data_IF_906830923474
#
_entry.id   IF_906830923474
#
_cell.length_a   1.000
_cell.length_b   1.000
_cell.length_c   1.000
_cell.angle_alpha   90.00
_cell.angle_beta   90.00
_cell.angle_gamma   90.00
#
_symmetry.space_group_name_H-M   'P 1'
#
loop_
_entity.id
_entity.type
_entity.pdbx_description
1 polymer ?
#
# COMPACT_ATOMS: atom_id res chain seq x y z
N UNK A 1 -4.53 18.34 -8.44
CA UNK A 1 -5.57 19.53 -7.85
C UNK A 1 -5.73 20.21 -9.24
N UNK A 2 -7.05 20.78 -9.70
CA UNK A 2 -6.99 21.43 -10.72
C UNK A 2 -6.39 23.01 -10.10
N UNK A 3 -5.83 23.22 -11.19
CA UNK A 3 -4.87 24.73 -11.13
C UNK A 3 -5.05 25.90 -10.75
N UNK A 4 -6.33 26.01 -10.62
CA UNK A 4 -7.26 27.01 -9.83
C UNK A 4 -7.56 27.08 -8.00
N UNK A 5 -6.99 25.49 -7.96
CA UNK A 5 -7.11 25.19 -6.86
C UNK A 5 -6.06 24.62 -5.63
N UNK A 6 -4.90 25.19 -6.73
CA UNK A 6 -3.37 24.70 -5.80
C UNK A 6 -3.23 26.10 -4.28
N UNK A 7 -3.14 25.09 -3.58
CA UNK A 7 -3.02 26.39 -2.42
C UNK A 7 -1.18 26.60 -1.83
N UNK A 8 -0.27 25.40 -2.59
CA UNK A 8 0.87 25.06 -2.05
C UNK A 8 1.56 26.26 -2.49
N UNK A 9 2.50 27.68 -1.47
CA UNK A 9 3.19 28.12 -1.86
C UNK A 9 4.22 28.13 -2.68
N UNK A 10 4.68 26.54 -2.66
CA UNK A 10 5.76 26.24 -3.32
C UNK A 10 5.80 26.23 -5.18
N UNK A 11 4.13 26.10 -5.57
CA UNK A 11 3.79 26.21 -6.53
C UNK A 11 3.66 27.37 -7.23
N UNK A 12 3.61 28.67 -6.63
CA UNK A 12 3.65 30.10 -7.03
C UNK A 12 5.35 30.50 -6.93
N UNK A 13 5.64 30.54 -5.66
CA UNK A 13 7.24 30.61 -5.79
C UNK A 13 8.11 30.14 -7.12
N UNK A 14 7.44 28.97 -7.56
CA UNK A 14 8.22 28.40 -8.59
C UNK A 14 7.88 28.79 -10.02
N UNK A 15 7.06 29.61 -10.07
CA UNK A 15 5.84 30.07 -11.36
C UNK A 15 5.33 28.74 -12.07
N UNK A 16 5.01 27.71 -11.31
CA UNK A 16 4.53 26.51 -11.70
C UNK A 16 5.21 25.15 -11.98
N UNK A 17 6.68 25.81 -11.76
CA UNK A 17 7.52 24.69 -12.11
C UNK A 17 7.16 23.70 -11.31
N UNK A 18 7.51 23.78 -10.13
CA UNK A 18 7.09 22.34 -8.66
C UNK A 18 5.65 22.34 -8.75
N UNK A 19 5.22 21.09 -9.06
CA UNK A 19 3.71 21.22 -8.37
C UNK A 19 3.03 21.29 -7.21
N UNK A 20 3.74 21.05 -6.24
CA UNK A 20 3.67 21.54 -4.34
C UNK A 20 3.46 20.30 -4.09
N UNK A 21 2.94 20.13 -3.20
CA UNK A 21 2.34 19.40 -2.26
C UNK A 21 1.28 19.01 -1.65
N UNK A 22 0.10 19.43 -2.15
CA UNK A 22 -1.25 19.70 -2.09
C UNK A 22 -1.83 18.46 -2.55
N UNK A 23 -1.47 17.93 -3.47
CA UNK A 23 -1.81 15.99 -3.89
C UNK A 23 -1.43 15.46 -2.65
N UNK A 24 -0.64 15.44 -1.86
CA UNK A 24 -0.71 14.70 -0.39
C UNK A 24 -1.45 14.90 0.48
N UNK A 25 -2.18 16.25 0.64
CA UNK A 25 -3.02 16.73 1.66
C UNK A 25 -4.24 16.99 1.53
N UNK A 26 -4.53 16.39 0.32
CA UNK A 26 -6.08 16.49 -0.18
C UNK A 26 -6.99 15.90 1.10
N UNK A 27 -8.22 15.77 1.52
CA UNK A 27 -8.94 15.64 2.41
C UNK A 27 -9.07 13.93 2.74
N UNK A 28 -9.18 13.28 3.74
CA UNK A 28 -8.98 11.61 3.83
C UNK A 28 -10.66 11.64 3.34
N UNK A 29 -10.65 9.80 3.21
CA UNK A 29 -12.20 9.77 2.90
C UNK A 29 -12.23 8.93 3.72
N UNK A 30 -13.42 8.88 4.61
CA UNK A 30 -13.73 7.98 5.78
C UNK A 30 -15.12 7.59 5.40
N UNK A 31 -15.99 8.09 4.86
CA UNK A 31 -17.84 7.83 4.68
C UNK A 31 -17.95 8.15 3.03
N UNK A 32 -17.93 7.13 2.31
CA UNK A 32 -17.91 7.25 1.06
C UNK A 32 -19.31 7.74 0.76
N UNK A 33 -20.47 7.70 1.16
CA UNK A 33 -21.96 8.39 0.83
C UNK A 33 -21.79 10.10 1.67
N UNK A 34 -21.16 10.24 2.30
CA UNK A 34 -21.08 11.42 3.02
C UNK A 34 -20.84 12.57 2.65
N UNK A 35 -21.44 13.49 2.78
CA UNK A 35 -20.82 14.93 2.01
C UNK A 35 -19.43 15.17 2.04
N UNK A 36 -18.57 15.11 1.21
CA UNK A 36 -16.69 15.49 0.83
C UNK A 36 -16.49 14.08 1.73
N UNK A 37 -17.45 12.86 1.33
CA UNK A 37 -16.62 11.58 1.98
C UNK A 37 -16.79 11.51 3.36
N UNK A 38 -16.71 12.25 4.34
CA UNK A 38 -17.18 12.35 5.74
C UNK A 38 -16.25 13.47 6.20
N UNK A 39 -15.16 14.18 5.29
CA UNK A 39 -14.25 14.89 6.13
C UNK A 39 -14.74 16.36 6.25
N UNK A 40 -14.52 16.21 7.47
CA UNK A 40 -15.59 17.36 8.38
C UNK A 40 -16.69 18.12 8.01
N UNK A 41 -17.05 18.99 8.10
CA UNK A 41 -18.64 19.91 8.28
C UNK A 41 -19.19 19.59 6.79
N UNK A 42 -20.66 20.23 6.48
CA UNK A 42 -21.26 20.02 5.30
C UNK A 42 -20.49 21.23 4.54
N UNK A 43 -19.55 21.41 4.70
CA UNK A 43 -18.97 22.45 4.43
C UNK A 43 -18.11 22.03 2.65
N UNK A 44 -17.45 22.50 1.62
CA UNK A 44 -16.24 22.26 0.55
C UNK A 44 -15.25 22.19 1.46
N UNK A 45 -14.21 21.20 1.67
CA UNK A 45 -12.77 21.41 2.75
C UNK A 45 -11.88 22.31 1.92
N UNK A 46 -10.37 22.90 2.32
CA UNK A 46 -10.00 23.83 1.74
C UNK A 46 -9.23 23.13 0.02
N UNK A 47 -9.06 21.75 0.16
CA UNK A 47 -8.57 21.41 -0.95
C UNK A 47 -9.72 20.58 -1.44
N UNK A 48 -9.98 19.75 -3.27
CA UNK A 48 -10.95 19.38 -3.87
C UNK A 48 -10.45 17.75 -3.32
N UNK A 49 -11.15 16.82 -2.86
CA UNK A 49 -10.94 15.30 -3.63
C UNK A 49 -11.02 15.09 -4.37
N UNK A 50 -10.27 14.11 -5.03
CA UNK A 50 -10.18 13.19 -6.48
C UNK A 50 -11.26 13.03 -6.90
N UNK A 51 -11.50 12.54 -7.87
CA UNK A 51 -12.86 12.07 -8.66
C UNK A 51 -12.68 10.56 -8.35
N UNK A 52 -13.50 10.02 -7.97
CA UNK A 52 -13.37 8.60 -7.22
C UNK A 52 -12.84 8.47 -5.93
N UNK A 53 -12.56 8.96 -5.41
CA UNK A 53 -11.56 9.14 -3.80
C UNK A 53 -12.68 8.78 -2.73
N UNK A 54 -14.10 8.65 -2.96
CA UNK A 54 -15.04 7.79 -2.33
C UNK A 54 -14.71 5.86 -2.57
N UNK A 55 -14.04 5.41 -3.49
CA UNK A 55 -14.02 4.08 -3.56
C UNK A 55 -13.05 3.82 -2.73
N UNK A 56 -11.92 4.70 -1.78
CA UNK A 56 -11.26 4.56 -0.99
C UNK A 56 -11.26 4.74 0.39
N UNK A 57 -12.90 5.16 0.87
CA UNK A 57 -13.44 5.79 1.50
C UNK A 57 -13.01 4.27 2.82
N UNK A 58 -12.58 4.93 4.14
CA UNK A 58 -12.36 4.02 5.36
C UNK A 58 -13.27 3.03 5.68
N UNK A 59 -14.65 3.14 5.77
CA UNK A 59 -16.14 2.25 5.34
C UNK A 59 -15.80 1.30 4.47
N UNK A 60 -15.91 1.89 3.31
CA UNK A 60 -15.66 0.71 1.91
C UNK A 60 -14.49 0.34 2.03
N UNK A 61 -13.57 0.17 2.69
CA UNK A 61 -12.02 -0.61 3.05
C UNK A 61 -12.22 -1.40 3.83
N UNK A 62 -13.10 -1.12 4.99
CA UNK A 62 -13.25 -1.50 5.97
C UNK A 62 -14.19 -2.95 5.67
N UNK A 63 -14.81 -2.69 5.34
CA UNK A 63 -15.94 -3.54 4.88
C UNK A 63 -14.85 -4.68 3.62
N UNK A 64 -14.38 -4.48 2.94
CA UNK A 64 -13.78 -5.23 1.99
C UNK A 64 -12.26 -5.68 2.46
N UNK A 65 -12.12 -7.36 2.52
CA UNK A 65 -11.15 -8.29 3.24
C UNK A 65 -10.01 -7.78 1.90
N UNK A 66 -10.38 -7.67 0.77
CA UNK A 66 -9.41 -7.69 -0.29
C UNK A 66 -8.41 -6.51 -0.12
N UNK A 67 -8.88 -5.54 0.62
CA UNK A 67 -8.69 -3.75 0.22
C UNK A 67 -7.17 -3.46 1.03
N UNK A 68 -6.49 -2.60 0.99
CA UNK A 68 -5.46 -2.27 1.15
C UNK A 68 -4.86 -2.15 2.69
N UNK A 69 -6.57 -1.45 3.37
CA UNK A 69 -6.80 -1.27 4.72
C UNK A 69 -6.61 -2.65 5.14
N UNK A 70 -7.43 -3.74 4.92
CA UNK A 70 -7.34 -4.62 5.50
C UNK A 70 -6.29 -5.87 5.72
N UNK A 71 -5.36 -5.31 4.20
CA UNK A 71 -3.90 -5.66 4.39
C UNK A 71 -2.93 -5.14 5.19
N UNK A 72 -2.78 -4.35 5.42
CA UNK A 72 -2.28 -3.23 6.10
C UNK A 72 -2.54 -3.53 8.10
N UNK A 73 -3.72 -4.26 7.86
CA UNK A 73 -4.08 -4.37 9.38
C UNK A 73 -3.63 -5.69 9.77
N UNK A 74 -3.67 -6.62 8.48
CA UNK A 74 -3.21 -8.18 9.19
C UNK A 74 -1.85 -7.88 8.50
N UNK A 75 -0.95 -7.20 8.29
CA UNK A 75 0.21 -7.20 7.86
C UNK A 75 0.66 -6.90 9.13
N UNK A 76 -0.16 -5.54 9.81
CA UNK A 76 0.48 -5.23 11.70
C UNK A 76 0.47 -6.00 12.40
N UNK A 77 -0.63 -7.16 12.15
CA UNK A 77 -0.89 -8.11 13.06
C UNK A 77 -0.35 -8.96 13.35
N UNK A 78 0.45 -9.92 12.25
CA UNK A 78 1.47 -10.64 11.89
C UNK A 78 2.85 -10.20 12.07
N UNK A 79 2.94 -8.79 11.80
CA UNK A 79 4.36 -8.15 12.64
C UNK A 79 4.21 -8.53 14.05
N UNK A 80 3.41 -8.13 14.75
CA UNK A 80 3.40 -8.35 16.19
C UNK A 80 3.19 -9.70 16.97
N UNK A 81 2.31 -10.61 16.23
CA UNK A 81 2.39 -12.17 16.21
C UNK A 81 2.86 -13.18 15.97
N UNK A 82 3.94 -12.64 15.02
CA UNK A 82 4.83 -13.66 14.36
C UNK A 82 6.39 -13.24 14.97
N UNK A 83 7.31 -14.46 14.84
CA UNK A 83 8.71 -14.21 15.44
C UNK A 83 9.28 -14.28 14.18
N UNK A 84 10.46 -12.73 14.57
CA UNK A 84 11.27 -13.01 13.57
C UNK A 84 10.99 -11.41 12.66
N UNK A 85 9.95 -10.80 12.48
CA UNK A 85 9.52 -9.51 12.06
C UNK A 85 10.28 -8.44 13.36
N UNK A 86 10.17 -8.23 14.60
CA UNK A 86 11.21 -7.86 15.48
C UNK A 86 12.69 -6.98 14.70
N UNK A 87 13.44 -6.59 15.82
CA UNK A 87 14.82 -6.07 15.07
C UNK A 87 15.70 -7.34 14.83
N UNK A 88 15.87 -8.30 14.96
CA UNK A 88 16.62 -9.33 14.82
C UNK A 88 16.99 -9.32 12.90
N UNK A 89 17.97 -9.83 12.08
CA UNK A 89 18.69 -9.97 11.55
C UNK A 89 17.92 -9.88 9.93
N UNK A 90 18.31 -9.62 8.94
CA UNK A 90 17.71 -9.52 7.78
C UNK A 90 19.17 -10.09 6.85
N UNK A 91 18.65 -11.54 6.26
CA UNK A 91 19.31 -12.29 5.40
C UNK A 91 18.69 -12.12 3.49
N UNK A 92 19.60 -11.03 2.48
CA UNK A 92 19.43 -11.06 1.73
C UNK A 92 19.08 -12.53 0.91
N UNK A 93 18.22 -12.69 0.09
CA UNK A 93 18.07 -14.64 -0.51
C UNK A 93 18.33 -13.73 -1.96
N UNK A 94 19.07 -15.09 -2.98
CA UNK A 94 19.17 -14.87 -4.43
C UNK A 94 17.69 -14.79 -4.88
N UNK A 95 17.58 -13.85 -5.53
CA UNK A 95 16.45 -13.53 -6.64
C UNK A 95 16.67 -12.81 -8.09
N UNK A 96 15.71 -13.14 -9.17
CA UNK A 96 16.34 -11.93 -10.14
C UNK A 96 16.18 -10.59 -10.16
N UNK A 97 16.45 -10.00 -11.04
CA UNK A 97 16.44 -8.23 -11.26
C UNK A 97 15.16 -7.99 -11.16
N UNK A 98 14.99 -6.85 -10.21
CA UNK A 98 13.70 -6.60 -9.87
C UNK A 98 12.96 -6.99 -8.81
N UNK A 99 13.28 -8.17 -8.41
CA UNK A 99 12.61 -8.48 -7.17
C UNK A 99 13.41 -8.59 -5.89
N UNK A 100 12.98 -8.06 -4.75
CA UNK A 100 13.36 -8.47 -3.80
C UNK A 100 13.14 -9.66 -2.90
N UNK A 101 13.85 -10.45 -2.31
CA UNK A 101 14.11 -11.60 -1.33
C UNK A 101 14.61 -11.58 -0.37
N UNK A 102 14.09 -11.49 1.13
CA UNK A 102 14.94 -11.42 2.06
C UNK A 102 14.24 -12.30 3.22
N UNK A 103 15.15 -12.88 4.19
CA UNK A 103 14.84 -13.59 5.18
C UNK A 103 15.03 -13.17 6.04
N UNK A 104 14.10 -13.24 7.15
CA UNK A 104 14.52 -12.48 8.85
C UNK A 104 14.98 -13.30 9.90
N UNK A 105 15.50 -12.92 10.52
CA UNK A 105 15.21 -14.37 12.00
C UNK A 105 13.90 -14.64 11.98
N UNK A 106 14.19 -16.32 12.72
CA UNK A 106 13.07 -16.84 12.75
C UNK A 106 12.24 -17.36 11.90
N UNK A 107 13.00 -17.46 10.57
CA UNK A 107 12.31 -18.69 8.95
C UNK A 107 11.22 -18.01 8.35
N UNK A 108 11.18 -16.04 8.94
CA UNK A 108 9.90 -14.86 7.92
C UNK A 108 10.88 -14.84 6.54
N UNK A 109 10.33 -15.38 5.36
CA UNK A 109 10.92 -14.95 4.25
C UNK A 109 9.61 -13.41 3.32
N UNK A 110 9.93 -12.49 3.05
CA UNK A 110 9.42 -11.81 2.49
C UNK A 110 9.82 -11.49 0.91
N UNK A 111 9.19 -11.75 0.10
CA UNK A 111 9.62 -12.10 -1.30
C UNK A 111 8.56 -10.23 -2.12
N UNK A 112 9.01 -9.42 -3.13
CA UNK A 112 8.59 -8.35 -3.62
C UNK A 112 8.74 -8.30 -5.42
N UNK A 113 7.69 -8.71 -5.82
CA UNK A 113 7.84 -8.69 -7.47
C UNK A 113 8.25 -6.78 -7.96
N UNK A 114 8.70 -6.51 -8.30
CA UNK A 114 8.78 -5.28 -9.00
C UNK A 114 9.24 -5.14 -10.35
N UNK A 115 9.51 -6.12 -10.55
CA UNK A 115 9.84 -7.11 -12.68
C UNK A 115 8.38 -6.83 -13.03
N UNK A 116 8.40 -7.09 -14.42
CA UNK A 116 6.80 -7.22 -15.45
C UNK A 116 6.59 -8.52 -15.06
N UNK A 117 7.52 -9.77 -15.03
CA UNK A 117 7.31 -10.84 -15.26
C UNK A 117 6.66 -11.72 -14.18
N UNK A 118 6.16 -12.55 -13.82
CA UNK A 118 5.56 -13.12 -12.72
C UNK A 118 6.85 -13.85 -12.29
N UNK A 119 6.97 -14.39 -10.78
CA UNK A 119 8.11 -15.18 -10.20
C UNK A 119 7.77 -15.90 -9.15
N UNK A 120 8.99 -17.42 -9.66
CA UNK A 120 8.42 -18.02 -8.51
C UNK A 120 8.71 -17.93 -6.93
N UNK A 121 7.83 -18.44 -6.56
CA UNK A 121 8.21 -18.97 -4.90
C UNK A 121 9.43 -19.32 -4.09
N UNK A 122 9.88 -18.85 -3.11
CA UNK A 122 11.22 -19.45 -2.95
C UNK A 122 10.22 -20.93 -1.62
N UNK A 123 10.86 -22.20 -1.57
CA UNK A 123 10.59 -23.11 -0.82
C UNK A 123 10.06 -22.19 0.80
N UNK A 124 8.91 -22.85 0.63
CA UNK A 124 8.19 -22.04 1.98
C UNK A 124 7.35 -23.84 2.39
N UNK A 125 6.58 -22.91 3.82
CA UNK A 125 5.44 -24.24 4.38
C UNK A 125 4.25 -23.78 4.82
N UNK A 126 4.31 -22.66 4.61
CA UNK A 126 3.17 -21.35 4.76
C UNK A 126 3.03 -20.38 4.08
N UNK A 127 2.20 -19.74 3.49
CA UNK A 127 1.64 -18.61 3.07
C UNK A 127 1.14 -17.69 4.05
N UNK A 128 2.14 -16.65 4.80
CA UNK A 128 1.41 -15.82 5.71
C UNK A 128 0.41 -14.57 5.17
N UNK A 129 0.61 -13.89 4.51
CA UNK A 129 -0.02 -12.95 3.92
C UNK A 129 0.82 -12.81 2.21
N UNK A 130 -0.60 -12.43 1.18
CA UNK A 130 0.02 -11.73 0.55
C UNK A 130 -0.94 -10.74 0.01
N UNK A 131 -0.04 -9.72 -1.21
CA UNK A 131 -0.80 -8.18 -1.34
C UNK A 131 -1.96 -7.99 -2.13
N UNK A 132 -1.94 -9.14 -2.80
CA UNK A 132 -2.53 -9.26 -4.39
C UNK A 132 -2.92 -11.03 -4.64
N UNK A 133 -3.51 -11.65 -5.54
CA UNK A 133 -3.73 -12.60 -5.68
C UNK A 133 -2.41 -13.50 -6.54
N UNK A 134 -1.82 -14.64 -6.22
CA UNK A 134 -1.03 -15.44 -7.01
C UNK A 134 -1.50 -15.75 -8.39
N UNK A 135 -0.38 -16.05 -9.46
CA UNK A 135 -1.70 -16.51 -10.58
C UNK A 135 -1.55 -17.83 -10.66
N UNK A 136 -2.44 -18.27 -11.83
CA UNK A 136 -3.12 -19.79 -11.86
C UNK A 136 -1.98 -20.84 -11.81
N UNK A 137 -0.49 -20.53 -11.78
CA UNK A 137 0.17 -21.64 -11.25
C UNK A 137 1.18 -21.56 -10.57
N UNK A 138 0.43 -20.57 -9.25
CA UNK A 138 1.11 -20.14 -7.80
C UNK A 138 2.29 -19.45 -7.67
N UNK A 139 2.07 -18.61 -9.20
CA UNK A 139 3.36 -17.38 -9.06
C UNK A 139 3.26 -16.39 -9.05
N UNK A 140 4.03 -15.14 -8.19
CA UNK A 140 3.87 -13.97 -7.53
C UNK A 140 4.29 -13.49 -9.00
N UNK A 141 2.61 -12.64 -8.93
CA UNK A 141 2.90 -11.68 -10.18
C UNK A 141 3.79 -10.29 -9.52
N UNK A 142 3.45 -9.09 -10.58
CA UNK A 142 4.13 -7.86 -10.80
C UNK A 142 3.05 -7.43 -9.80
N UNK A 143 3.80 -6.22 -9.16
CA UNK A 143 3.22 -5.53 -7.79
C UNK A 143 2.88 -5.99 -6.82
N UNK A 144 2.98 -7.30 -7.25
CA UNK A 144 2.61 -8.18 -5.39
C UNK A 144 4.24 -8.73 -4.82
N UNK A 145 3.34 -8.38 -3.41
CA UNK A 145 4.32 -8.82 -2.34
C UNK A 145 3.90 -10.26 -1.86
N UNK A 146 4.54 -11.16 -0.88
CA UNK A 146 3.76 -12.32 -0.15
C UNK A 146 5.19 -12.55 1.09
N UNK A 147 4.81 -13.06 1.90
CA UNK A 147 5.24 -13.08 2.87
C UNK A 147 4.96 -14.89 3.71
N UNK A 148 5.59 -15.59 3.53
CA UNK A 148 6.17 -17.15 3.64
C UNK A 148 7.11 -17.24 5.15
N UNK A 149 6.36 -18.35 5.54
CA UNK A 149 7.69 -19.39 6.66
C UNK A 149 8.05 -19.99 5.93
N UNK A 150 9.53 -19.91 5.91
CA UNK A 150 10.08 -21.53 5.36
C UNK A 150 10.53 -22.31 6.62
#
# INVERSE_FOLDING_TARGET
IPLDRIQDPMHFRSGGVDPGRDGCRVPLPWEADAPYCGFGSETEPWLPQPEGWSAYAADRQSADPGSMLSLYREALRLRRSTEGFGDGPLDWLPAPDGVLAFRRAGGTVCVVNLSAAPVELPGHRDVLLVSGPLDDSGRLPADTAVWLRA
#
